data_IF_202242135961
#
_entry.id   IF_202242135961
#
_cell.length_a   1.000
_cell.length_b   1.000
_cell.length_c   1.000
_cell.angle_alpha   90.00
_cell.angle_beta   90.00
_cell.angle_gamma   90.00
#
_symmetry.space_group_name_H-M   'P 1'
#
loop_
_entity.id
_entity.type
_entity.pdbx_description
1 polymer ?
#
# COMPACT_ATOMS: atom_id res chain seq x y z
N UNK A 1 7.41 9.05 -13.32
CA UNK A 1 6.15 8.46 -13.55
C UNK A 1 4.76 9.53 -13.61
N UNK A 2 4.93 10.12 -13.04
CA UNK A 2 3.97 11.07 -12.28
C UNK A 2 3.95 11.97 -13.55
N UNK A 3 5.18 12.67 -13.91
CA UNK A 3 5.04 13.53 -15.14
C UNK A 3 4.15 13.11 -16.37
N UNK A 4 4.71 11.72 -16.76
CA UNK A 4 4.16 10.59 -17.75
C UNK A 4 2.29 10.51 -17.57
N UNK A 5 2.00 10.46 -16.27
CA UNK A 5 0.82 10.25 -16.03
C UNK A 5 -0.30 11.36 -16.31
N UNK A 6 0.52 12.76 -16.14
CA UNK A 6 0.16 13.98 -15.84
C UNK A 6 0.28 14.71 -17.47
N UNK A 7 1.15 14.06 -18.42
CA UNK A 7 1.13 14.49 -19.01
C UNK A 7 2.01 15.85 -19.37
N UNK A 8 2.56 15.96 -18.41
CA UNK A 8 3.81 17.43 -18.09
C UNK A 8 4.54 17.29 -18.54
N UNK A 9 5.82 18.33 -18.54
CA UNK A 9 7.56 17.85 -18.64
C UNK A 9 7.83 17.58 -17.03
N UNK A 10 8.89 16.17 -16.68
CA UNK A 10 9.46 15.99 -15.87
C UNK A 10 9.37 17.41 -14.84
N UNK A 11 9.55 17.71 -14.07
CA UNK A 11 9.72 18.35 -12.95
C UNK A 11 10.46 17.99 -11.53
N UNK A 12 11.85 17.63 -11.18
CA UNK A 12 12.35 17.38 -9.76
C UNK A 12 11.96 18.38 -9.13
N UNK A 13 10.82 17.51 -7.50
CA UNK A 13 10.69 17.68 -6.38
C UNK A 13 11.82 18.69 -5.52
N UNK A 14 11.71 19.53 -5.25
CA UNK A 14 12.34 20.34 -3.86
C UNK A 14 12.38 19.44 -2.76
N UNK A 15 12.92 19.33 -2.38
CA UNK A 15 13.15 18.53 -0.97
C UNK A 15 12.87 19.59 -0.03
N UNK A 16 11.98 18.49 0.90
CA UNK A 16 11.16 19.51 1.92
C UNK A 16 11.88 19.95 3.30
N UNK A 17 11.92 20.33 4.17
CA UNK A 17 12.21 20.25 5.51
C UNK A 17 11.87 19.55 6.18
N UNK A 18 12.39 18.07 7.10
CA UNK A 18 11.98 17.30 7.53
C UNK A 18 11.60 17.86 9.30
N UNK A 19 12.43 18.80 9.68
CA UNK A 19 11.81 19.13 10.52
C UNK A 19 10.59 19.88 11.48
N UNK A 20 10.34 19.27 12.27
CA UNK A 20 8.76 19.46 12.74
C UNK A 20 7.27 19.03 12.00
N UNK A 21 7.98 18.19 10.79
CA UNK A 21 6.75 17.19 10.31
C UNK A 21 6.27 16.33 11.14
N UNK A 22 5.01 16.44 11.03
CA UNK A 22 4.10 15.57 12.24
C UNK A 22 3.70 14.50 10.92
N UNK A 23 4.35 13.11 11.32
CA UNK A 23 4.56 11.87 10.63
C UNK A 23 3.38 10.51 11.56
N UNK A 24 2.19 10.43 11.05
CA UNK A 24 1.41 9.28 11.39
C UNK A 24 2.51 7.79 11.21
N UNK A 25 2.17 7.48 12.37
CA UNK A 25 2.72 5.89 12.28
C UNK A 25 1.63 4.88 12.94
N UNK A 26 1.00 4.47 11.55
CA UNK A 26 -0.54 3.58 12.22
C UNK A 26 0.05 2.32 12.91
N UNK A 27 -0.64 1.41 13.68
CA UNK A 27 -0.38 0.59 14.43
C UNK A 27 -1.44 -0.69 14.45
N UNK A 28 -2.13 -0.18 13.27
CA UNK A 28 -3.28 -1.54 13.15
C UNK A 28 -2.83 -1.66 11.83
N UNK A 29 -2.68 -3.41 12.00
CA UNK A 29 -2.85 -3.92 10.50
C UNK A 29 -1.56 -4.19 9.96
N UNK A 30 -1.10 -3.07 9.60
CA UNK A 30 0.49 -2.68 9.13
C UNK A 30 1.37 -3.24 9.75
N UNK A 31 1.47 -3.51 11.00
CA UNK A 31 2.79 -4.12 11.54
C UNK A 31 2.80 -5.55 12.14
N UNK A 32 1.52 -5.83 11.46
CA UNK A 32 1.57 -7.42 12.18
C UNK A 32 2.03 -8.29 11.11
N UNK A 33 2.96 -9.16 11.50
CA UNK A 33 3.15 -10.53 10.99
C UNK A 33 4.55 -9.96 10.12
N UNK A 34 5.61 -9.13 10.39
CA UNK A 34 6.43 -8.98 9.87
C UNK A 34 7.34 -9.40 9.58
N UNK A 35 8.39 -9.53 8.46
CA UNK A 35 9.77 -10.45 9.25
C UNK A 35 10.14 -9.55 9.53
N UNK A 36 11.86 -10.23 10.22
CA UNK A 36 12.37 -9.61 11.34
C UNK A 36 13.39 -8.42 10.47
N UNK A 37 13.90 -8.73 9.35
CA UNK A 37 14.66 -7.71 8.61
C UNK A 37 13.47 -6.76 8.07
N UNK A 38 12.44 -6.96 7.98
CA UNK A 38 11.16 -6.03 7.91
C UNK A 38 11.21 -4.51 8.79
N UNK A 39 11.29 -5.34 10.17
CA UNK A 39 10.62 -4.83 11.54
C UNK A 39 12.03 -3.69 11.87
N UNK A 40 13.55 -4.25 11.47
CA UNK A 40 14.27 -3.79 11.32
C UNK A 40 14.65 -2.44 10.96
N UNK A 41 14.45 -3.22 9.66
CA UNK A 41 15.01 -1.31 8.71
C UNK A 41 13.95 -0.38 8.61
N UNK A 42 12.60 -1.00 9.22
CA UNK A 42 11.41 0.33 9.61
C UNK A 42 11.79 0.66 11.09
N UNK A 43 11.99 0.25 11.71
CA UNK A 43 12.40 1.10 13.04
C UNK A 43 13.85 1.68 12.74
N UNK A 44 14.94 1.33 12.03
CA UNK A 44 16.07 2.04 11.80
C UNK A 44 15.87 3.34 11.07
N UNK A 45 14.91 3.12 10.36
CA UNK A 45 14.33 4.45 9.30
C UNK A 45 13.50 5.68 10.25
N UNK A 46 12.79 4.85 10.70
CA UNK A 46 12.09 5.40 11.66
C UNK A 46 12.83 6.84 12.80
N UNK A 47 14.10 6.11 13.25
CA UNK A 47 15.05 6.29 14.16
C UNK A 47 15.60 7.71 13.19
N UNK A 48 16.08 7.19 12.02
CA UNK A 48 17.06 8.28 11.27
C UNK A 48 15.49 9.78 10.89
N UNK A 49 14.41 9.61 10.43
CA UNK A 49 13.29 10.30 10.22
C UNK A 49 13.51 11.44 11.51
N UNK A 50 13.74 10.68 12.84
CA UNK A 50 12.84 11.45 14.28
C UNK A 50 14.47 12.00 14.30
N UNK A 51 15.69 11.55 14.05
CA UNK A 51 16.87 12.02 14.25
C UNK A 51 17.52 13.71 13.27
N UNK A 52 16.55 13.10 11.97
CA UNK A 52 16.12 14.59 11.35
C UNK A 52 15.41 15.63 11.72
N UNK A 53 14.66 15.69 12.70
CA UNK A 53 13.88 16.76 13.62
C UNK A 53 12.25 16.42 13.03
N UNK A 54 11.80 15.35 12.18
CA UNK A 54 10.30 14.40 12.58
C UNK A 54 9.67 14.68 13.67
N UNK A 55 8.13 14.54 13.70
CA UNK A 55 7.75 14.10 14.85
C UNK A 55 6.81 13.15 14.50
N UNK A 56 7.32 11.73 14.61
CA UNK A 56 6.74 10.63 14.50
C UNK A 56 5.88 10.70 16.14
N UNK A 57 4.31 10.26 15.46
CA UNK A 57 2.92 9.83 15.99
C UNK A 57 2.48 8.74 15.61
N UNK A 58 2.89 7.75 17.05
CA UNK A 58 1.97 6.29 17.10
C UNK A 58 0.53 6.84 16.67
N UNK A 59 -0.03 6.13 15.78
CA UNK A 59 -1.47 6.31 15.35
C UNK A 59 -2.42 5.00 15.49
N UNK A 60 -3.44 4.73 16.17
CA UNK A 60 -3.93 3.57 15.86
C UNK A 60 -4.51 3.03 14.51
N UNK A 61 -5.17 3.86 14.23
CA UNK A 61 -6.15 4.10 12.87
C UNK A 61 -7.06 2.96 13.02
N UNK A 62 -7.74 2.82 13.95
CA UNK A 62 -8.26 1.15 13.96
C UNK A 62 -9.49 0.95 12.71
N UNK A 63 -9.71 1.91 12.11
CA UNK A 63 -10.63 2.02 10.84
C UNK A 63 -9.55 0.68 9.59
N UNK A 64 -8.12 0.72 9.98
CA UNK A 64 -7.73 -0.24 9.14
C UNK A 64 -7.61 -1.95 9.32
N UNK A 65 -8.72 -2.00 10.47
CA UNK A 65 -8.96 -3.64 10.39
C UNK A 65 -10.31 -3.45 9.70
N UNK A 66 -11.04 -2.55 9.81
CA UNK A 66 -12.17 -3.10 9.10
C UNK A 66 -12.40 -3.01 7.37
N UNK A 67 -11.61 -2.84 7.09
CA UNK A 67 -11.12 -3.27 5.03
C UNK A 67 -11.03 -4.83 4.63
N UNK A 68 -11.17 -5.89 5.76
CA UNK A 68 -11.61 -6.56 5.21
C UNK A 68 -12.81 -7.59 5.39
N UNK A 69 -14.03 -6.86 6.15
CA UNK A 69 -15.12 -6.88 6.54
C UNK A 69 -16.08 -6.60 4.72
N UNK A 70 -15.34 -4.82 4.74
CA UNK A 70 -16.03 -3.90 3.57
C UNK A 70 -15.84 -4.74 2.41
N UNK A 71 -14.58 -5.98 2.03
CA UNK A 71 -13.82 -5.97 1.05
C UNK A 71 -14.96 -8.08 0.99
N UNK A 72 -15.51 -8.25 2.15
CA UNK A 72 -16.10 -9.85 2.02
C UNK A 72 -17.05 -10.00 1.14
N UNK A 73 -17.58 -9.42 0.82
CA UNK A 73 -18.63 -9.54 -0.86
C UNK A 73 -17.58 -9.86 -2.19
N UNK A 74 -16.77 -9.61 -1.75
CA UNK A 74 -15.68 -9.85 -3.30
C UNK A 74 -14.44 -9.43 -3.54
N UNK A 75 -14.54 -7.58 -3.32
CA UNK A 75 -13.45 -7.18 -3.12
C UNK A 75 -13.92 -6.06 -4.16
N UNK A 76 -13.68 -4.63 -4.19
CA UNK A 76 -13.56 -3.63 -5.56
C UNK A 76 -13.55 -4.46 -6.08
N UNK A 77 -11.74 -4.67 -6.44
CA UNK A 77 -10.60 -5.10 -7.55
C UNK A 77 -11.47 -6.51 -8.19
N UNK A 78 -11.12 -7.28 -7.86
CA UNK A 78 -12.20 -8.64 -8.33
C UNK A 78 -13.14 -8.20 -8.82
N UNK A 79 -14.21 -7.31 -8.53
CA UNK A 79 -15.53 -7.40 -9.52
C UNK A 79 -15.10 -6.58 -10.80
N UNK A 80 -14.57 -5.35 -10.63
CA UNK A 80 -14.18 -4.43 -11.74
C UNK A 80 -12.84 -5.14 -12.98
N UNK A 81 -12.35 -6.11 -12.02
CA UNK A 81 -11.25 -7.02 -12.90
C UNK A 81 -12.33 -8.04 -13.58
N UNK A 82 -13.61 -8.64 -13.37
CA UNK A 82 -14.17 -9.49 -14.27
C UNK A 82 -14.92 -8.84 -15.15
N UNK A 83 -15.60 -7.56 -14.85
CA UNK A 83 -16.69 -7.09 -15.49
C UNK A 83 -15.53 -6.38 -16.96
N UNK A 84 -14.03 -6.18 -17.24
CA UNK A 84 -13.34 -5.66 -17.54
C UNK A 84 -12.94 -7.01 -18.77
N UNK A 85 -12.53 -8.24 -18.05
CA UNK A 85 -12.41 -9.25 -18.29
C UNK A 85 -12.97 -10.71 -18.88
N UNK A 86 -14.00 -10.49 -18.68
CA UNK A 86 -15.27 -11.28 -19.06
C UNK A 86 -15.15 -11.91 -19.96
N UNK A 87 -15.54 -11.24 -21.37
CA UNK A 87 -15.39 -11.81 -22.60
C UNK A 87 -14.03 -12.17 -23.31
N UNK A 88 -13.00 -12.18 -22.47
CA UNK A 88 -11.57 -12.73 -23.04
C UNK A 88 -11.66 -13.89 -22.06
N UNK A 89 -11.91 -14.45 -20.99
CA UNK A 89 -11.93 -15.23 -19.99
C UNK A 89 -12.84 -16.44 -20.70
N UNK A 90 -13.83 -16.01 -20.94
CA UNK A 90 -15.37 -16.71 -22.17
C UNK A 90 -14.22 -17.09 -23.11
N UNK A 91 -13.67 -16.68 -24.13
CA UNK A 91 -13.11 -17.22 -25.18
C UNK A 91 -11.76 -17.69 -25.03
N UNK A 92 -11.28 -16.72 -24.59
CA UNK A 92 -9.23 -17.19 -24.33
C UNK A 92 -9.10 -17.14 -22.53
N UNK A 93 -9.42 -17.63 -21.70
CA UNK A 93 -9.85 -18.06 -20.48
C UNK A 93 -8.37 -18.98 -19.96
N UNK A 94 -7.83 -20.09 -20.96
CA UNK A 94 -6.65 -20.72 -20.54
C UNK A 94 -5.77 -19.81 -20.96
N UNK A 95 -5.73 -19.06 -21.15
CA UNK A 95 -4.24 -17.97 -21.80
C UNK A 95 -4.07 -17.28 -20.23
N UNK A 96 -4.58 -17.32 -19.72
CA UNK A 96 -4.40 -16.75 -18.23
C UNK A 96 -3.55 -17.55 -17.55
N UNK A 97 -2.69 -17.06 -16.58
CA UNK A 97 -2.44 -17.74 -15.48
C UNK A 97 -3.20 -18.21 -14.08
N UNK A 98 -3.59 -19.44 -13.89
CA UNK A 98 -4.76 -19.86 -13.42
C UNK A 98 -4.62 -19.09 -11.81
N UNK A 99 -3.78 -18.56 -11.57
CA UNK A 99 -3.94 -17.62 -10.04
C UNK A 99 -4.21 -15.94 -10.44
N UNK A 100 -4.19 -15.67 -11.60
CA UNK A 100 -4.79 -14.76 -11.79
C UNK A 100 -6.29 -14.74 -12.24
N UNK A 101 -6.84 -15.84 -13.30
CA UNK A 101 -8.11 -16.07 -13.70
C UNK A 101 -8.73 -16.43 -11.93
N UNK A 102 -8.59 -17.15 -11.45
CA UNK A 102 -9.23 -17.26 -10.03
C UNK A 102 -9.85 -16.07 -9.45
N UNK A 103 -8.53 -15.26 -8.98
CA UNK A 103 -8.92 -14.04 -8.79
C UNK A 103 -10.02 -13.04 -9.00
N UNK A 104 -9.86 -13.04 -10.78
CA UNK A 104 -10.82 -12.11 -11.61
C UNK A 104 -12.04 -12.71 -11.53
N UNK A 105 -12.35 -13.97 -11.50
CA UNK A 105 -13.86 -15.38 -11.64
C UNK A 105 -13.86 -14.85 -10.09
N UNK A 106 -13.30 -14.83 -9.51
CA UNK A 106 -13.67 -14.54 -7.55
C UNK A 106 -15.08 -13.17 -7.88
N UNK A 107 -14.84 -12.27 -8.53
CA UNK A 107 -15.80 -10.99 -8.97
C UNK A 107 -17.04 -11.43 -9.62
N UNK A 108 -17.05 -12.74 -9.94
CA UNK A 108 -18.40 -13.01 -10.97
C UNK A 108 -19.64 -13.31 -10.08
N UNK A 109 -19.17 -13.59 -8.92
CA UNK A 109 -19.98 -14.29 -7.50
C UNK A 109 -20.97 -12.40 -7.15
N UNK A 110 -20.38 -11.57 -6.90
CA UNK A 110 -20.79 -10.46 -6.96
C UNK A 110 -22.43 -10.40 -7.37
N UNK A 111 -22.84 -9.43 -6.38
CA UNK A 111 -24.37 -8.69 -7.14
C UNK A 111 -24.09 -7.30 -7.12
N UNK A 112 -25.20 -6.49 -8.11
CA UNK A 112 -24.72 -4.84 -8.11
C UNK A 112 -24.90 -4.12 -6.51
N UNK A 113 -25.86 -5.13 -5.86
CA UNK A 113 -25.92 -4.80 -4.33
C UNK A 113 -24.74 -5.37 -3.36
N UNK A 114 -23.96 -6.05 -3.92
CA UNK A 114 -22.68 -5.89 -2.75
C UNK A 114 -21.61 -5.24 -3.09
N UNK A 115 -21.68 -4.64 -4.77
CA UNK A 115 -20.93 -3.57 -5.14
C UNK A 115 -21.26 -2.48 -4.94
N UNK A 116 -22.64 -2.01 -4.98
CA UNK A 116 -23.39 -0.41 -4.13
C UNK A 116 -23.02 -0.62 -2.96
N UNK A 117 -23.08 -1.51 -2.30
CA UNK A 117 -22.57 -1.11 -0.50
C UNK A 117 -21.22 -1.39 -0.39
N UNK A 118 -20.30 -2.06 -1.31
CA UNK A 118 -18.94 -1.86 -1.12
C UNK A 118 -18.36 -0.54 -1.30
N UNK A 119 -18.69 -0.19 -2.73
CA UNK A 119 -18.50 1.76 -2.66
C UNK A 119 -18.98 2.32 -1.73
N UNK A 120 -20.25 2.32 -0.91
CA UNK A 120 -20.80 3.11 -0.16
C UNK A 120 -19.79 2.80 1.08
N UNK A 121 -19.73 1.78 1.64
CA UNK A 121 -18.98 1.55 2.98
C UNK A 121 -17.07 1.92 2.47
N UNK A 122 -16.72 1.83 1.07
CA UNK A 122 -15.43 2.26 0.76
C UNK A 122 -15.52 3.81 1.52
N UNK A 123 -16.06 4.64 0.83
CA UNK A 123 -16.28 6.16 1.20
C UNK A 123 -16.70 6.82 2.21
N UNK A 124 -17.29 5.89 3.19
CA UNK A 124 -17.64 6.60 4.56
C UNK A 124 -16.12 6.12 5.01
N UNK A 125 -15.60 4.79 4.95
CA UNK A 125 -14.15 4.65 5.28
C UNK A 125 -13.23 5.73 5.24
N UNK A 126 -13.27 6.16 3.83
CA UNK A 126 -12.40 6.72 3.51
C UNK A 126 -12.51 8.47 4.11
N UNK A 127 -13.40 8.47 4.20
CA UNK A 127 -14.02 10.43 5.17
C UNK A 127 -13.41 10.17 6.36
N UNK A 128 -13.60 8.92 7.11
CA UNK A 128 -13.40 8.58 8.71
C UNK A 128 -11.41 8.61 8.91
N UNK A 129 -10.82 7.47 8.29
CA UNK A 129 -9.52 7.72 8.07
C UNK A 129 -8.97 8.86 7.57
N UNK A 130 -9.64 9.44 6.48
CA UNK A 130 -8.90 10.82 6.21
C UNK A 130 -8.97 11.94 7.26
N UNK A 131 -10.34 12.14 7.51
CA UNK A 131 -10.16 12.86 9.28
C UNK A 131 -9.16 12.82 10.04
N UNK A 132 -8.91 11.59 10.55
CA UNK A 132 -8.04 10.87 11.41
C UNK A 132 -6.32 11.63 10.76
N UNK A 133 -6.46 11.25 9.40
CA UNK A 133 -5.18 11.75 8.76
C UNK A 133 -4.81 13.32 8.64
N UNK A 134 -5.76 13.85 8.68
CA UNK A 134 -5.58 15.70 8.15
C UNK A 134 -4.55 16.50 9.06
N UNK A 135 -4.69 15.91 10.36
CA UNK A 135 -4.02 16.61 11.33
C UNK A 135 -2.14 16.26 10.69
N UNK A 136 -1.86 15.23 10.09
CA UNK A 136 -0.36 14.70 9.78
C UNK A 136 -0.26 15.40 8.40
N UNK A 137 1.43 15.60 8.26
CA UNK A 137 1.84 16.04 6.71
C UNK A 137 2.22 14.37 6.14
N UNK A 138 2.19 13.25 6.31
CA UNK A 138 2.51 12.16 6.24
C UNK A 138 2.34 10.97 6.58
N UNK A 139 2.17 9.81 6.59
CA UNK A 139 1.54 8.51 7.07
C UNK A 139 3.03 7.68 6.51
N UNK A 140 3.68 7.04 7.76
CA UNK A 140 4.63 6.04 7.06
C UNK A 140 4.51 4.48 8.21
N UNK A 141 4.98 3.70 6.80
CA UNK A 141 4.67 2.06 6.76
C UNK A 141 5.59 1.60 6.19
N UNK A 142 5.81 0.40 6.88
CA UNK A 142 6.95 -0.73 5.90
C UNK A 142 5.79 -0.83 4.74
N UNK A 143 6.49 -0.99 3.18
CA UNK A 143 6.06 -1.21 1.70
C UNK A 143 5.04 -2.44 1.80
N UNK A 144 6.13 -3.50 2.55
CA UNK A 144 5.13 -4.79 2.61
C UNK A 144 5.49 -5.54 3.42
N UNK A 145 5.51 -6.57 3.86
CA UNK A 145 5.66 -7.19 5.15
C UNK A 145 6.62 -7.94 5.60
N UNK A 146 7.09 -8.49 3.95
CA UNK A 146 8.38 -9.50 4.00
C UNK A 146 8.88 -9.35 3.04
N UNK A 147 9.64 -9.81 3.33
CA UNK A 147 10.98 -9.80 1.98
C UNK A 147 10.73 -10.61 1.11
N UNK A 148 11.78 -10.46 -0.03
CA UNK A 148 11.30 -11.39 -1.33
C UNK A 148 10.91 -13.01 -0.79
N UNK A 149 10.06 -13.79 -1.37
CA UNK A 149 10.34 -15.40 -1.06
C UNK A 149 10.79 -16.10 -2.16
N UNK A 150 11.09 -17.61 -1.61
CA UNK A 150 11.91 -18.53 -2.63
C UNK A 150 10.48 -19.00 -3.53
N UNK A 151 10.88 -18.34 -5.04
CA UNK A 151 10.10 -19.09 -6.19
C UNK A 151 9.24 -20.38 -5.83
N UNK A 152 10.22 -21.27 -5.51
CA UNK A 152 9.66 -22.69 -5.77
C UNK A 152 8.63 -23.36 -4.91
N UNK A 153 8.60 -22.99 -3.73
CA UNK A 153 7.54 -23.63 -2.73
C UNK A 153 6.00 -22.58 -2.57
N UNK A 154 6.62 -21.53 -3.10
CA UNK A 154 5.62 -20.76 -3.92
C UNK A 154 4.60 -21.22 -4.96
N UNK A 155 5.03 -21.81 -5.95
CA UNK A 155 4.31 -22.39 -6.90
C UNK A 155 4.35 -23.95 -6.79
N UNK A 156 4.70 -24.03 -6.08
CA UNK A 156 4.41 -26.31 -5.67
C UNK A 156 3.32 -25.75 -5.05
N UNK A 157 2.56 -25.09 -4.32
CA UNK A 157 1.47 -24.56 -3.28
C UNK A 157 0.64 -23.46 -3.65
N UNK A 158 -0.47 -23.52 -3.64
CA UNK A 158 -1.91 -22.54 -4.11
C UNK A 158 -1.94 -21.72 -2.49
N UNK A 159 -2.38 -22.43 -1.74
CA UNK A 159 -2.19 -22.06 0.11
C UNK A 159 -1.29 -21.35 0.41
N UNK A 160 -0.14 -21.54 0.19
CA UNK A 160 1.20 -20.78 0.05
C UNK A 160 1.22 -19.53 -0.79
N UNK A 161 0.73 -19.50 -1.68
CA UNK A 161 1.00 -18.36 -3.00
C UNK A 161 -0.46 -17.35 -2.70
N UNK A 162 -1.40 -17.71 -2.02
CA UNK A 162 -1.97 -17.08 -1.31
C UNK A 162 -1.88 -16.08 -0.20
N UNK A 163 -1.33 -17.10 0.99
CA UNK A 163 -1.33 -16.71 2.07
C UNK A 163 0.14 -15.61 1.99
N UNK A 164 1.04 -15.93 1.25
CA UNK A 164 2.21 -14.68 0.62
C UNK A 164 1.66 -13.95 -0.27
N UNK A 165 0.30 -13.69 -1.58
CA UNK A 165 0.44 -12.89 -2.19
C UNK A 165 -0.73 -11.84 -1.06
N UNK A 166 -1.14 -12.06 -0.50
CA UNK A 166 -2.21 -10.97 0.53
C UNK A 166 -1.39 -10.61 1.76
N UNK A 167 -0.70 -11.17 2.51
CA UNK A 167 0.52 -10.77 3.07
C UNK A 167 1.47 -9.75 2.36
N UNK A 168 1.96 -9.41 1.48
CA UNK A 168 2.53 -8.86 0.41
C UNK A 168 1.93 -8.03 0.17
N UNK A 169 0.50 -7.93 -0.63
CA UNK A 169 0.02 -6.62 -0.61
C UNK A 169 -0.67 -5.70 0.49
N UNK A 170 -0.81 -6.61 1.70
CA UNK A 170 -1.67 -5.88 2.04
C UNK A 170 -1.51 -4.14 3.11
N UNK A 171 -0.42 -4.12 2.65
CA UNK A 171 -0.21 -2.31 3.34
C UNK A 171 -0.28 -1.51 1.74
N UNK A 172 -0.24 -1.98 0.80
CA UNK A 172 -0.36 -1.45 -0.08
C UNK A 172 -1.79 -1.32 -0.47
N UNK A 173 -2.55 -2.47 -0.49
CA UNK A 173 -3.60 -2.26 -0.63
C UNK A 173 -4.58 -1.19 0.35
N UNK A 174 -4.15 -0.72 1.85
CA UNK A 174 -4.60 -0.08 2.65
C UNK A 174 -4.73 1.51 2.00
N UNK A 175 -3.70 2.01 1.17
CA UNK A 175 -3.16 3.25 0.88
C UNK A 175 -4.78 2.63 -0.61
N UNK A 176 -4.16 2.25 -1.53
CA UNK A 176 -4.69 2.16 -2.56
C UNK A 176 -6.74 2.13 -2.14
N UNK A 177 -7.10 1.41 -0.87
CA UNK A 177 -8.41 1.59 -0.96
C UNK A 177 -8.87 2.54 0.12
N UNK A 178 -7.62 3.68 0.05
CA UNK A 178 -7.71 5.26 0.94
C UNK A 178 -8.31 6.01 -0.24
N UNK A 179 -7.41 5.48 -1.13
CA UNK A 179 -7.40 6.44 -2.80
C UNK A 179 -6.30 7.91 -2.71
N UNK A 180 -5.18 6.68 -1.64
CA UNK A 180 -4.43 7.73 -1.49
C UNK A 180 -3.07 7.95 -2.44
N UNK A 181 -1.77 8.66 -2.02
CA UNK A 181 -0.92 8.43 -2.70
C UNK A 181 0.31 7.80 -2.46
N UNK A 182 1.48 7.20 -2.42
CA UNK A 182 2.36 6.46 -1.59
C UNK A 182 3.76 6.52 -2.67
N UNK A 183 5.12 6.49 -2.12
CA UNK A 183 5.95 6.77 -2.55
C UNK A 183 7.08 5.40 -1.79
N UNK A 184 7.53 4.31 -2.28
CA UNK A 184 8.25 3.33 -1.26
C UNK A 184 10.03 3.73 -1.71
N UNK A 185 10.67 3.76 -0.39
CA UNK A 185 12.32 4.46 -0.27
C UNK A 185 12.96 3.51 -0.13
N UNK A 186 13.90 2.57 -0.55
CA UNK A 186 14.89 1.49 -0.06
C UNK A 186 15.24 2.24 1.55
N UNK A 187 14.96 0.85 2.54
CA UNK A 187 15.46 1.34 3.84
C UNK A 187 16.46 -0.27 3.91
N UNK A 188 16.65 -0.70 2.65
CA UNK A 188 17.77 -2.26 3.26
C UNK A 188 19.16 -1.63 3.06
N UNK A 189 20.03 -2.57 3.92
CA UNK A 189 21.71 -2.28 3.77
C UNK A 189 21.90 -2.81 2.39
N UNK A 190 23.13 -2.47 1.87
CA UNK A 190 23.85 -3.26 0.46
C UNK A 190 24.16 -4.46 1.34
N UNK A 191 23.59 -5.46 0.05
CA UNK A 191 23.94 -6.80 0.62
C UNK A 191 22.56 -7.81 1.26
N UNK A 192 21.80 -6.98 1.66
CA UNK A 192 20.81 -7.54 2.53
C UNK A 192 19.40 -7.80 1.19
N UNK A 193 18.39 -8.46 1.85
CA UNK A 193 17.19 -8.41 1.27
C UNK A 193 16.26 -7.19 1.04
N UNK A 194 15.70 -6.45 -0.05
CA UNK A 194 15.23 -5.48 -0.36
C UNK A 194 14.01 -4.99 0.59
N UNK A 195 14.08 -3.98 1.19
CA UNK A 195 13.30 -3.54 2.22
C UNK A 195 12.84 -2.15 2.02
N UNK A 196 11.36 -1.31 2.20
CA UNK A 196 11.10 -0.31 1.69
C UNK A 196 10.04 0.63 2.75
N UNK A 197 10.70 1.43 3.36
CA UNK A 197 9.63 2.80 3.97
C UNK A 197 8.54 3.33 2.74
N UNK A 198 7.27 2.94 3.26
CA UNK A 198 6.29 3.48 2.68
C UNK A 198 5.95 4.94 3.07
N UNK A 199 6.16 5.90 2.35
CA UNK A 199 5.75 7.52 2.48
C UNK A 199 4.37 7.57 1.70
N UNK A 200 3.40 7.93 2.59
CA UNK A 200 1.84 7.87 2.22
C UNK A 200 1.09 9.13 2.17
N UNK A 201 0.34 10.09 1.36
CA UNK A 201 -0.30 11.31 1.89
C UNK A 201 -1.93 10.39 1.50
N UNK A 202 -2.71 11.97 1.60
CA UNK A 202 -4.30 11.66 1.21
C UNK A 202 -4.43 12.22 -0.45
N UNK A 203 -5.32 11.64 -0.98
CA UNK A 203 -5.69 11.83 -2.50
C UNK A 203 -5.12 13.42 -2.72
N UNK A 204 -5.01 13.36 -3.69
CA UNK A 204 -4.00 15.11 -4.16
C UNK A 204 -2.96 15.66 -3.35
N UNK A 205 -2.09 15.22 -2.51
CA UNK A 205 -1.15 15.01 -1.91
C UNK A 205 -0.11 14.91 -2.44
N UNK A 206 0.53 14.20 -3.94
CA UNK A 206 1.47 14.07 -4.73
C UNK A 206 2.48 14.94 -4.92
N UNK A 207 2.26 15.90 -5.27
CA UNK A 207 3.51 16.77 -5.18
C UNK A 207 4.04 17.01 -3.21
N UNK A 208 3.82 16.83 -2.46
CA UNK A 208 4.18 16.95 -1.37
C UNK A 208 4.74 15.69 -0.46
N UNK A 209 4.43 14.83 -0.87
CA UNK A 209 4.17 13.48 -0.88
C UNK A 209 6.44 13.23 -1.56
N UNK A 210 6.30 13.74 -2.91
CA UNK A 210 7.03 13.37 -3.85
C UNK A 210 8.74 14.57 -2.74
N UNK A 211 8.03 16.03 -2.69
CA UNK A 211 9.15 16.78 -1.73
C UNK A 211 9.23 16.03 -0.44
N UNK A 212 8.72 15.30 0.69
CA UNK A 212 8.92 14.97 1.33
C UNK A 212 9.66 13.39 1.12
N UNK A 213 9.36 12.71 0.28
CA UNK A 213 10.21 11.69 -0.27
C UNK A 213 11.80 11.80 -0.90
N UNK A 214 12.06 13.40 -1.56
CA UNK A 214 13.16 13.79 -1.64
C UNK A 214 14.13 13.76 -0.54
N UNK A 215 13.33 14.84 0.83
CA UNK A 215 13.99 15.08 1.72
C UNK A 215 14.32 13.23 2.36
N UNK A 216 13.59 12.47 2.68
CA UNK A 216 13.96 11.55 3.24
C UNK A 216 14.48 10.62 2.35
N UNK A 217 14.59 10.29 1.45
CA UNK A 217 15.97 9.91 0.36
C UNK A 217 17.23 9.67 0.52
N UNK A 218 17.28 11.49 1.11
CA UNK A 218 19.08 12.30 1.44
C UNK A 218 19.12 11.62 2.97
N UNK A 219 17.96 11.06 3.79
CA UNK A 219 18.41 10.73 5.26
C UNK A 219 18.85 9.18 5.48
N UNK A 220 17.97 8.32 4.35
CA UNK A 220 17.97 6.83 4.05
C UNK A 220 19.05 6.19 4.01
N UNK A 221 19.64 7.07 2.80
CA UNK A 221 20.81 6.36 1.78
C UNK A 221 22.11 6.35 2.64
N UNK A 222 22.27 7.47 4.04
CA UNK A 222 23.37 6.96 4.64
C UNK A 222 23.71 6.45 5.53
#
# INVERSE_FOLDING_TARGET
CDAVLAGEPPVAPTAASLVGLRIAVPKTVVLDDLDPEVAADFERALDALSAAGAKLIDTPLAQFGEMAEINKPGGLSPMEAYYVHKSMLENDGDRYDQRVRWRIQGGAKATAVDYLWTLDRRRDWITRVSAELMPFDAVVMPTVAGIAQAIAPIIDSEDLYRTTNFRMLRNTSMINFLDGCALSIPTHRAGSAPTGLMLCGLNGHDARIFSIGAALEAVLQR
#
